data_IF_455124204871
#
_entry.id   IF_455124204871
#
_cell.length_a   1.000
_cell.length_b   1.000
_cell.length_c   1.000
_cell.angle_alpha   90.00
_cell.angle_beta   90.00
_cell.angle_gamma   90.00
#
_symmetry.space_group_name_H-M   'P 1'
#
loop_
_entity.id
_entity.type
_entity.pdbx_description
1 polymer ?
#
# COMPACT_ATOMS: atom_id res chain seq x y z
N UNK A 1 -3.27 -23.55 9.49
CA UNK A 1 -3.25 -23.02 8.12
C UNK A 1 -2.31 -21.68 8.73
N UNK A 2 -1.19 -21.08 7.74
CA UNK A 2 -0.55 -19.84 8.04
C UNK A 2 -0.88 -18.76 7.22
N UNK A 3 -1.35 -17.67 7.75
CA UNK A 3 -1.30 -16.75 6.75
C UNK A 3 -0.81 -16.00 6.14
N UNK A 4 -0.91 -16.13 4.60
CA UNK A 4 -0.50 -15.35 3.47
C UNK A 4 -1.29 -13.99 2.75
N UNK A 5 -0.26 -13.20 3.38
CA UNK A 5 -0.57 -11.26 2.88
C UNK A 5 -0.43 -11.11 1.55
N UNK A 6 0.38 -12.31 1.14
CA UNK A 6 0.93 -12.13 -0.08
C UNK A 6 2.03 -10.73 -0.58
N UNK A 7 2.48 -9.97 -1.51
CA UNK A 7 3.26 -9.13 -1.60
C UNK A 7 2.72 -7.79 -2.00
N UNK A 8 3.07 -6.87 -1.72
CA UNK A 8 2.74 -5.33 -2.43
C UNK A 8 3.47 -5.09 -4.03
N UNK A 9 4.50 -5.49 -3.86
CA UNK A 9 4.83 -6.01 -5.67
C UNK A 9 4.70 -7.29 -6.27
N UNK A 10 3.74 -7.60 -7.09
CA UNK A 10 3.00 -8.35 -7.55
C UNK A 10 4.20 -9.69 -8.24
N UNK A 11 4.39 -10.85 -7.86
CA UNK A 11 5.62 -11.44 -8.58
C UNK A 11 5.30 -12.08 -9.81
N UNK A 12 4.53 -11.92 -10.61
CA UNK A 12 4.14 -11.78 -11.95
C UNK A 12 4.93 -10.83 -12.56
N UNK A 13 4.88 -9.36 -12.23
CA UNK A 13 5.51 -8.60 -12.49
C UNK A 13 6.51 -8.98 -12.57
N UNK A 14 7.57 -8.82 -11.46
CA UNK A 14 9.14 -9.12 -11.16
C UNK A 14 9.68 -10.35 -12.11
N UNK A 15 8.53 -11.54 -12.33
CA UNK A 15 9.18 -12.63 -13.27
C UNK A 15 9.09 -12.18 -14.69
N UNK A 16 7.87 -10.98 -15.04
CA UNK A 16 7.88 -10.89 -16.78
C UNK A 16 8.82 -9.97 -16.70
N UNK A 17 9.79 -8.67 -15.81
CA UNK A 17 10.38 -7.78 -15.55
C UNK A 17 11.81 -8.87 -15.93
N UNK A 18 12.43 -9.52 -15.09
CA UNK A 18 13.19 -10.18 -15.47
C UNK A 18 14.02 -11.41 -16.31
N UNK A 19 12.67 -11.92 -17.05
CA UNK A 19 12.17 -12.73 -18.35
C UNK A 19 12.71 -11.80 -19.20
N UNK A 20 11.90 -11.04 -19.86
CA UNK A 20 12.28 -9.75 -20.55
C UNK A 20 13.55 -9.16 -20.38
N UNK A 21 14.39 -9.23 -19.59
CA UNK A 21 15.67 -8.86 -18.81
C UNK A 21 16.79 -9.99 -19.83
N UNK A 22 16.12 -11.13 -19.56
CA UNK A 22 17.03 -12.39 -20.33
C UNK A 22 17.14 -12.76 -21.50
N UNK A 23 15.59 -11.93 -22.26
CA UNK A 23 15.09 -12.22 -23.50
C UNK A 23 16.12 -10.89 -24.21
N UNK A 24 16.17 -9.75 -24.04
CA UNK A 24 17.31 -8.57 -24.32
C UNK A 24 18.30 -8.97 -24.15
N UNK A 25 19.11 -9.41 -23.06
CA UNK A 25 20.22 -9.89 -22.98
C UNK A 25 20.65 -11.27 -23.81
N UNK A 26 19.86 -12.14 -24.37
CA UNK A 26 20.43 -12.94 -25.09
C UNK A 26 20.16 -12.38 -26.54
N UNK A 27 19.17 -11.83 -27.15
CA UNK A 27 19.51 -10.86 -28.30
C UNK A 27 20.82 -9.82 -28.53
N UNK A 28 21.11 -9.46 -27.32
CA UNK A 28 22.23 -8.18 -27.30
C UNK A 28 23.74 -9.23 -27.50
N UNK A 29 23.66 -10.46 -26.93
CA UNK A 29 25.05 -11.10 -26.87
C UNK A 29 24.85 -11.59 -28.67
N UNK A 30 23.90 -12.52 -29.05
CA UNK A 30 23.39 -12.68 -30.12
C UNK A 30 24.02 -11.79 -31.32
N UNK A 31 23.57 -10.92 -31.15
CA UNK A 31 23.98 -9.85 -31.72
C UNK A 31 25.60 -9.07 -31.89
N UNK A 32 26.27 -9.24 -30.66
CA UNK A 32 27.31 -8.98 -30.33
C UNK A 32 28.30 -10.22 -31.44
N UNK A 33 27.50 -11.37 -31.06
CA UNK A 33 28.89 -12.62 -31.54
C UNK A 33 28.40 -13.06 -32.72
N UNK A 34 27.62 -12.22 -33.60
CA UNK A 34 27.19 -13.05 -34.98
C UNK A 34 27.37 -11.81 -36.07
N UNK A 35 27.46 -11.80 -37.45
CA UNK A 35 27.59 -10.63 -38.18
C UNK A 35 26.31 -10.88 -39.57
N UNK A 36 24.85 -10.91 -38.21
CA UNK A 36 23.90 -10.82 -38.76
C UNK A 36 23.88 -9.20 -39.63
N UNK A 37 24.36 -8.45 -38.82
CA UNK A 37 24.31 -6.99 -39.48
C UNK A 37 25.84 -6.51 -39.72
N UNK A 38 26.28 -5.42 -40.63
CA UNK A 38 27.65 -4.64 -40.66
C UNK A 38 27.30 -3.80 -40.77
N UNK A 39 28.65 -3.27 -40.59
CA UNK A 39 28.68 -1.47 -41.14
C UNK A 39 28.98 -0.53 -39.79
N UNK A 40 27.76 0.40 -40.38
CA UNK A 40 27.37 1.49 -39.38
C UNK A 40 25.73 1.37 -38.62
N UNK A 41 25.53 0.18 -39.35
CA UNK A 41 24.36 -0.26 -38.63
C UNK A 41 23.97 -0.88 -37.60
N UNK A 42 25.07 -2.11 -37.74
CA UNK A 42 25.35 -2.91 -37.20
C UNK A 42 25.76 -2.35 -35.28
N UNK A 43 26.74 -0.97 -35.23
CA UNK A 43 26.92 -0.55 -34.21
C UNK A 43 25.89 0.48 -33.83
N UNK A 44 24.81 0.45 -34.31
CA UNK A 44 23.83 1.20 -33.86
C UNK A 44 22.40 0.45 -33.00
N UNK A 45 22.50 -0.50 -33.55
CA UNK A 45 21.66 -1.88 -33.17
C UNK A 45 22.17 -2.02 -32.08
N UNK A 46 23.52 -2.60 -31.81
CA UNK A 46 24.70 -3.09 -30.99
C UNK A 46 24.44 -2.02 -29.31
N UNK A 47 24.25 -0.67 -29.88
CA UNK A 47 24.71 0.13 -28.76
C UNK A 47 23.16 0.75 -28.10
N UNK A 48 22.38 0.64 -29.55
CA UNK A 48 20.84 0.57 -28.80
C UNK A 48 20.03 -0.93 -27.89
N UNK A 49 20.46 -2.07 -28.28
CA UNK A 49 20.13 -3.19 -27.63
C UNK A 49 21.21 -3.51 -25.51
N UNK A 50 22.58 -2.73 -25.80
CA UNK A 50 23.56 -2.61 -24.84
C UNK A 50 22.40 -1.64 -23.88
N UNK A 51 22.31 -0.83 -24.44
CA UNK A 51 21.90 0.70 -23.28
C UNK A 51 20.06 0.34 -23.27
N UNK A 52 19.51 -0.73 -24.10
CA UNK A 52 18.05 -1.15 -23.67
C UNK A 52 18.39 -2.41 -22.25
N UNK A 53 19.20 -3.41 -22.72
CA UNK A 53 19.90 -4.55 -21.75
C UNK A 53 20.33 -4.21 -20.24
N UNK A 54 20.94 -2.71 -20.52
CA UNK A 54 21.32 -1.85 -19.17
C UNK A 54 20.36 -1.50 -18.29
N UNK A 55 19.50 -0.64 -18.87
CA UNK A 55 18.08 -0.56 -18.11
C UNK A 55 16.96 -1.87 -17.64
N UNK A 56 16.99 -2.34 -18.67
CA UNK A 56 16.50 -3.51 -18.06
C UNK A 56 16.85 -4.30 -16.66
N UNK A 57 18.43 -4.56 -16.92
CA UNK A 57 19.18 -4.95 -15.56
C UNK A 57 18.76 -3.76 -14.25
N UNK A 58 18.82 -2.92 -14.41
CA UNK A 58 18.85 -1.71 -13.71
C UNK A 58 16.87 -2.18 -12.78
N UNK A 59 15.97 -1.59 -13.72
CA UNK A 59 14.74 -2.30 -13.54
C UNK A 59 14.69 -3.36 -12.78
N UNK A 60 15.03 -4.20 -12.95
CA UNK A 60 14.94 -6.03 -12.47
C UNK A 60 15.68 -5.68 -11.39
N UNK A 61 17.00 -5.40 -10.88
CA UNK A 61 17.32 -5.30 -9.61
C UNK A 61 16.82 -4.31 -8.75
N UNK A 62 16.05 -2.91 -9.58
CA UNK A 62 15.01 -2.15 -8.47
C UNK A 62 13.99 -2.97 -8.19
N UNK A 63 13.25 -3.58 -9.04
CA UNK A 63 11.93 -4.24 -7.94
C UNK A 63 12.06 -5.36 -7.77
N UNK A 64 13.61 -6.21 -7.74
CA UNK A 64 13.96 -7.21 -6.71
C UNK A 64 14.15 -7.21 -5.50
N UNK A 65 14.65 -5.84 -5.41
CA UNK A 65 14.76 -4.90 -4.02
C UNK A 65 13.74 -4.15 -3.03
N UNK A 66 12.83 -3.95 -4.10
CA UNK A 66 11.17 -3.92 -3.80
C UNK A 66 10.70 -4.80 -3.00
N UNK A 67 10.73 -5.96 -4.06
CA UNK A 67 9.94 -7.58 -3.46
C UNK A 67 10.39 -7.99 -2.26
N UNK A 68 11.74 -8.20 -2.19
CA UNK A 68 12.29 -8.63 -1.19
C UNK A 68 12.11 -7.75 0.63
N UNK A 69 12.18 -6.63 0.20
CA UNK A 69 11.76 -5.32 1.25
C UNK A 69 10.11 -5.46 1.82
N UNK A 70 9.57 -5.54 1.40
CA UNK A 70 8.09 -5.44 1.23
C UNK A 70 7.62 -6.98 1.59
N UNK A 71 8.32 -7.78 1.78
CA UNK A 71 7.96 -9.68 2.19
C UNK A 71 8.00 -9.57 3.73
N UNK A 72 6.44 -10.17 3.41
CA UNK A 72 6.22 -10.24 4.85
C UNK A 72 7.39 -11.62 5.84
N UNK A 73 7.75 -12.26 5.04
CA UNK A 73 8.59 -13.16 5.36
C UNK A 73 10.36 -12.83 5.27
N UNK A 74 10.57 -11.78 4.60
CA UNK A 74 11.98 -11.30 4.15
C UNK A 74 12.66 -10.50 5.66
N UNK A 75 13.57 -10.79 5.75
CA UNK A 75 14.25 -10.08 6.63
C UNK A 75 14.17 -8.48 7.09
N UNK A 76 13.55 -7.61 6.04
CA UNK A 76 13.48 -6.21 6.12
C UNK A 76 11.92 -6.46 7.12
N UNK A 77 10.83 -7.17 5.98
CA UNK A 77 9.45 -7.41 6.28
C UNK A 77 9.10 -5.91 6.55
N UNK A 78 9.23 -5.26 5.64
CA UNK A 78 9.44 -3.34 5.75
C UNK A 78 7.36 -3.44 5.55
N UNK A 79 6.56 -4.37 4.91
CA UNK A 79 4.92 -4.24 5.03
C UNK A 79 4.75 -4.58 6.21
N UNK A 80 5.23 -5.78 7.13
CA UNK A 80 4.35 -5.72 8.59
C UNK A 80 4.66 -4.87 9.35
N UNK A 81 5.89 -4.11 9.16
CA UNK A 81 6.46 -3.01 10.12
C UNK A 81 5.33 -1.96 9.91
N UNK A 82 5.06 -1.54 8.92
CA UNK A 82 3.86 -0.32 8.26
C UNK A 82 2.36 -0.97 9.19
N UNK A 83 2.19 -1.79 9.03
CA UNK A 83 0.86 -2.43 9.26
C UNK A 83 1.10 -2.52 10.82
N UNK A 84 1.87 -3.25 11.47
CA UNK A 84 1.76 -3.35 12.86
C UNK A 84 2.03 -1.76 13.46
N UNK A 85 2.63 -0.94 13.11
CA UNK A 85 2.50 0.96 13.43
C UNK A 85 1.69 1.61 13.07
N UNK A 86 0.74 1.38 12.31
CA UNK A 86 -0.54 1.77 11.87
C UNK A 86 -1.51 0.92 12.89
N UNK A 87 -1.38 0.12 13.15
CA UNK A 87 -2.52 -0.94 13.78
C UNK A 87 -2.36 -0.43 15.41
N UNK A 88 -1.45 0.21 15.35
CA UNK A 88 -0.67 0.69 16.91
C UNK A 88 -1.44 1.82 17.62
N UNK A 89 -1.79 2.60 16.28
CA UNK A 89 -2.94 3.86 16.87
C UNK A 89 -4.47 3.57 16.83
N UNK A 90 -4.24 2.26 16.56
CA UNK A 90 -6.01 2.07 17.07
C UNK A 90 -6.59 1.49 18.43
N UNK A 91 -6.64 1.82 18.83
CA UNK A 91 -7.85 1.11 19.78
C UNK A 91 -9.51 1.36 19.85
N UNK A 92 -10.05 0.36 20.19
CA UNK A 92 -11.25 0.24 20.16
C UNK A 92 -12.11 0.26 21.64
N UNK A 93 -12.85 0.50 21.60
CA UNK A 93 -13.83 0.19 23.14
C UNK A 93 -14.26 -1.46 23.20
N UNK A 94 -14.74 -1.67 23.84
CA UNK A 94 -15.48 -2.95 24.16
C UNK A 94 -16.90 -3.03 23.48
N UNK A 95 -16.62 -3.84 22.70
CA UNK A 95 -18.06 -3.97 21.54
C UNK A 95 -18.23 -2.74 19.68
N UNK A 96 -16.42 -2.24 20.66
CA UNK A 96 -16.11 -1.05 19.50
C UNK A 96 -16.40 -1.47 18.07
N UNK A 97 -16.60 -0.82 17.23
CA UNK A 97 -16.59 -1.22 15.57
C UNK A 97 -14.94 -0.41 14.69
N UNK A 98 -14.47 -1.02 13.89
CA UNK A 98 -13.35 -0.22 13.36
C UNK A 98 -13.71 -0.33 11.78
N UNK A 99 -13.20 0.23 11.11
CA UNK A 99 -12.69 0.44 9.56
C UNK A 99 -11.85 -0.02 9.27
N UNK A 100 -10.75 -0.72 8.19
CA UNK A 100 -10.10 -0.89 7.21
C UNK A 100 -9.99 -0.49 5.89
N UNK A 101 -10.16 0.97 5.15
CA UNK A 101 -10.34 1.07 3.65
C UNK A 101 -9.49 0.54 2.49
N UNK A 102 -9.17 -0.56 1.57
CA UNK A 102 -8.57 -0.96 0.56
C UNK A 102 -7.79 -2.13 1.79
N UNK A 103 -8.43 -2.71 2.18
CA UNK A 103 -7.63 -3.78 3.26
C UNK A 103 -7.18 -4.94 2.37
N UNK A 104 -7.28 -4.65 1.27
CA UNK A 104 -6.26 -6.00 0.37
C UNK A 104 -6.12 -7.11 0.75
N UNK A 105 -5.39 -7.75 1.05
CA UNK A 105 -5.06 -8.74 1.99
C UNK A 105 -5.46 -9.26 3.47
N UNK A 106 -6.96 -7.98 3.98
CA UNK A 106 -6.45 -7.98 5.63
C UNK A 106 -6.10 -7.65 5.94
N UNK A 107 -4.64 -7.57 6.10
CA UNK A 107 -3.22 -7.44 6.67
C UNK A 107 -3.50 -6.12 8.37
N UNK A 108 -4.26 -4.94 7.89
CA UNK A 108 -4.18 -4.42 8.45
C UNK A 108 -5.41 -4.32 9.70
N UNK A 109 -6.61 -4.94 8.65
CA UNK A 109 -7.83 -5.21 9.90
C UNK A 109 -7.48 -6.36 10.49
N UNK A 110 -6.85 -7.19 10.37
CA UNK A 110 -6.29 -8.59 10.86
C UNK A 110 -5.46 -7.71 12.31
N UNK A 111 -4.59 -7.43 11.62
CA UNK A 111 -3.38 -6.93 12.81
C UNK A 111 -4.57 -5.91 14.38
N UNK A 112 -5.47 -4.73 13.50
CA UNK A 112 -6.43 -4.34 14.56
C UNK A 112 -7.17 -5.01 15.39
N UNK A 113 -7.68 -6.20 14.67
CA UNK A 113 -8.58 -7.00 14.94
C UNK A 113 -7.82 -8.08 16.64
N UNK A 114 -6.44 -8.43 16.17
CA UNK A 114 -5.65 -9.43 17.10
C UNK A 114 -5.64 -8.00 18.30
N UNK A 115 -5.37 -6.95 18.17
CA UNK A 115 -5.00 -5.98 19.16
C UNK A 115 -6.25 -5.65 20.13
N UNK A 116 -7.59 -5.38 19.37
CA UNK A 116 -8.70 -5.20 19.96
C UNK A 116 -10.00 -6.02 19.91
N UNK A 117 -9.37 -7.72 20.84
CA UNK A 117 -10.05 -8.86 20.65
C UNK A 117 -11.58 -8.65 21.10
N UNK A 118 -12.16 -7.71 21.59
CA UNK A 118 -13.55 -7.61 22.22
C UNK A 118 -14.20 -6.60 21.06
N UNK A 119 -13.54 -6.11 19.98
CA UNK A 119 -14.31 -5.13 18.89
C UNK A 119 -14.33 -5.82 17.98
N UNK A 120 -14.93 -5.66 16.72
CA UNK A 120 -15.29 -6.46 15.59
C UNK A 120 -14.42 -5.18 14.07
N UNK A 121 -13.96 -5.66 13.36
CA UNK A 121 -13.02 -4.89 12.56
C UNK A 121 -13.36 -4.99 11.10
N UNK A 122 -13.98 -4.18 10.58
CA UNK A 122 -14.52 -4.51 8.94
C UNK A 122 -13.51 -4.31 8.02
N UNK A 123 -12.58 -4.59 7.15
CA UNK A 123 -12.44 -5.08 5.66
C UNK A 123 -13.23 -4.67 4.68
N UNK A 124 -12.58 -3.59 4.16
CA UNK A 124 -13.06 -2.81 2.75
C UNK A 124 -12.45 -2.58 1.90
N UNK A 125 -13.00 -3.73 0.89
CA UNK A 125 -11.97 -3.66 -0.42
C UNK A 125 -13.04 -3.80 -1.67
N UNK A 126 -12.46 -3.13 -2.47
CA UNK A 126 -13.75 -3.62 -4.25
C UNK A 126 -12.95 -4.99 -4.74
N UNK A 127 -11.94 -5.73 -3.97
CA UNK A 127 -11.12 -6.73 -4.56
C UNK A 127 -11.48 -6.67 -6.70
N UNK A 128 -10.50 -5.61 -7.07
CA UNK A 128 -10.52 -5.57 -8.92
C UNK A 128 -8.97 -6.13 -9.36
N UNK A 129 -9.62 -6.48 -10.72
CA UNK A 129 -8.57 -6.56 -11.38
C UNK A 129 -7.44 -6.50 -11.11
N UNK A 130 -7.27 -5.21 -10.51
CA UNK A 130 -5.09 -4.76 -10.42
C UNK A 130 -4.39 -5.10 -9.76
N UNK A 131 -4.94 -6.17 -8.53
CA UNK A 131 -4.34 -6.99 -7.65
C UNK A 131 -5.01 -8.55 -7.98
N UNK A 132 -5.40 -9.26 -8.68
CA UNK A 132 -5.65 -10.50 -8.40
C UNK A 132 -4.97 -10.96 -7.34
N UNK A 133 -4.04 -11.08 -6.87
CA UNK A 133 -4.10 -11.68 -5.78
C UNK A 133 -4.89 -11.45 -4.39
N UNK A 134 -5.36 -10.08 -4.39
CA UNK A 134 -5.89 -9.84 -3.12
C UNK A 134 -7.36 -10.23 -3.49
N UNK A 135 -8.16 -11.27 -2.45
CA UNK A 135 -9.84 -11.81 -2.87
C UNK A 135 -9.88 -11.81 -1.28
N UNK A 136 -11.85 -11.27 -1.30
CA UNK A 136 -12.29 -11.33 0.32
C UNK A 136 -12.05 -12.83 1.19
N UNK A 137 -11.89 -14.02 0.13
CA UNK A 137 -12.00 -15.60 0.54
C UNK A 137 -10.30 -15.37 1.08
N UNK A 138 -9.46 -14.61 0.00
CA UNK A 138 -7.66 -14.85 1.36
C UNK A 138 -7.93 -14.01 2.57
N UNK A 139 -9.16 -12.86 2.20
CA UNK A 139 -8.90 -11.93 3.85
C UNK A 139 -9.37 -13.27 4.82
N UNK A 140 -10.56 -13.53 4.42
CA UNK A 140 -11.43 -15.02 5.54
C UNK A 140 -10.36 -16.00 5.74
N UNK A 141 -9.69 -16.75 5.03
CA UNK A 141 -8.25 -17.34 5.13
C UNK A 141 -7.53 -17.20 6.16
N UNK A 142 -6.84 -15.66 5.62
CA UNK A 142 -6.01 -14.74 6.94
C UNK A 142 -6.57 -14.45 8.37
N UNK A 143 -7.59 -14.41 8.28
CA UNK A 143 -8.25 -14.11 9.57
C UNK A 143 -8.14 -15.56 10.27
N UNK A 144 -8.63 -16.51 9.88
CA UNK A 144 -9.18 -18.09 10.31
C UNK A 144 -7.52 -18.67 10.63
N UNK A 145 -7.15 -18.44 9.79
CA UNK A 145 -5.24 -18.66 9.74
C UNK A 145 -5.22 -17.53 11.38
N UNK A 146 -5.10 -16.79 11.73
CA UNK A 146 -4.65 -15.96 13.10
C UNK A 146 -5.54 -15.75 13.72
N UNK A 147 -6.60 -16.63 14.03
CA UNK A 147 -7.46 -16.40 15.04
C UNK A 147 -8.12 -15.62 15.04
N UNK A 148 -8.72 -14.78 14.17
CA UNK A 148 -9.54 -13.29 14.63
C UNK A 148 -10.90 -13.37 13.50
N UNK A 149 -11.15 -14.84 12.97
CA UNK A 149 -12.49 -14.84 12.38
C UNK A 149 -13.73 -14.33 12.85
N UNK A 150 -13.22 -14.69 14.10
CA UNK A 150 -15.17 -14.15 15.23
C UNK A 150 -15.33 -12.60 14.86
N UNK A 151 -14.49 -11.90 14.91
CA UNK A 151 -13.77 -10.31 15.13
C UNK A 151 -13.60 -9.66 13.70
N UNK A 152 -14.01 -10.26 12.79
CA UNK A 152 -13.83 -9.64 11.46
C UNK A 152 -14.71 -9.76 9.98
N UNK A 153 -14.63 -8.86 9.93
CA UNK A 153 -15.73 -8.90 8.63
C UNK A 153 -15.46 -7.96 7.41
N UNK A 154 -15.11 -9.15 6.22
CA UNK A 154 -14.44 -8.62 5.18
C UNK A 154 -15.53 -8.07 4.36
N UNK A 155 -15.73 -7.08 3.67
CA UNK A 155 -17.38 -6.59 2.63
C UNK A 155 -16.77 -5.41 1.29
N UNK A 156 -17.22 -6.42 0.22
CA UNK A 156 -16.98 -5.34 -1.12
C UNK A 156 -17.13 -4.05 -1.12
N UNK A 157 -17.12 -2.71 -1.04
CA UNK A 157 -17.36 -1.66 -1.30
C UNK A 157 -16.47 -0.66 -2.25
N UNK A 158 -17.02 0.87 -2.32
CA UNK A 158 -16.17 1.23 -3.06
C UNK A 158 -15.91 2.87 -1.81
N UNK A 159 -14.52 2.98 -1.89
CA UNK A 159 -13.83 3.79 -0.76
C UNK A 159 -14.88 5.45 -1.25
N UNK A 160 -15.09 5.53 -2.15
CA UNK A 160 -15.20 6.90 -2.63
C UNK A 160 -16.73 6.54 -2.10
N UNK A 161 -17.37 5.66 -1.77
CA UNK A 161 -18.69 6.23 -1.65
C UNK A 161 -19.47 5.03 -0.49
N UNK A 162 -19.12 4.99 0.65
CA UNK A 162 -18.63 3.88 1.75
C UNK A 162 -20.19 3.64 2.15
N UNK A 163 -20.53 2.21 1.87
CA UNK A 163 -22.23 2.17 2.12
C UNK A 163 -22.51 1.97 3.54
N UNK A 164 -22.09 2.52 4.34
CA UNK A 164 -21.97 2.65 6.27
C UNK A 164 -23.01 4.31 5.92
N UNK A 165 -23.55 3.77 6.87
CA UNK A 165 -24.04 5.19 7.88
C UNK A 165 -23.13 6.46 8.26
N UNK A 166 -23.47 7.54 8.62
CA UNK A 166 -22.65 8.48 9.08
C UNK A 166 -22.66 8.22 10.90
N UNK A 167 -21.07 8.44 11.04
CA UNK A 167 -20.66 7.91 12.92
C UNK A 167 -21.20 6.47 13.31
N UNK A 168 -20.70 5.88 11.99
CA UNK A 168 -20.98 4.06 12.06
C UNK A 168 -19.67 3.47 13.23
N UNK A 169 -18.69 3.58 13.08
CA UNK A 169 -17.40 3.58 13.33
C UNK A 169 -16.46 4.03 14.10
N UNK A 170 -15.90 3.20 15.19
CA UNK A 170 -15.11 3.96 16.74
C UNK A 170 -13.41 4.35 15.75
N UNK A 171 -13.45 4.07 14.38
CA UNK A 171 -12.02 3.87 14.47
C UNK A 171 -11.85 3.82 12.89
N UNK A 172 -11.18 4.49 11.73
CA UNK A 172 -10.74 3.92 10.91
C UNK A 172 -9.24 4.54 10.36
N UNK A 173 -9.23 3.37 9.73
CA UNK A 173 -7.83 2.84 8.82
C UNK A 173 -7.53 2.98 7.56
N UNK A 174 -6.75 3.21 6.67
CA UNK A 174 -6.30 2.70 5.12
C UNK A 174 -4.51 2.85 5.49
N UNK A 175 -3.98 1.91 4.19
CA UNK A 175 -2.69 1.69 4.26
C UNK A 175 -2.80 1.62 2.93
N UNK A 176 -2.00 3.00 2.15
CA UNK A 176 -1.56 2.91 0.44
C UNK A 176 -3.04 2.31 -0.29
N UNK A 177 -3.85 3.19 0.00
CA UNK A 177 -5.43 2.86 -0.75
C UNK A 177 -5.36 4.26 -1.44
N UNK A 178 -5.36 5.53 -1.30
CA UNK A 178 -6.01 6.60 -1.63
C UNK A 178 -5.42 6.97 -3.34
N UNK A 179 -3.87 7.18 -2.72
CA UNK A 179 -3.11 7.33 -3.97
C UNK A 179 -3.37 6.70 -5.20
N UNK A 180 -3.94 5.61 -5.10
CA UNK A 180 -4.21 4.76 -6.38
C UNK A 180 -5.86 4.39 -6.85
N UNK A 181 -6.27 5.96 -5.77
CA UNK A 181 -8.02 5.94 -6.51
C UNK A 181 -8.19 6.94 -7.24
N UNK A 182 -8.67 7.28 -8.47
CA UNK A 182 -8.85 8.07 -9.90
C UNK A 182 -9.55 9.14 -9.28
N UNK A 183 -8.99 9.44 -8.21
CA UNK A 183 -10.15 10.89 -7.92
C UNK A 183 -9.34 12.30 -8.30
N UNK A 184 -10.43 13.52 -8.80
CA UNK A 184 -10.00 14.54 -8.90
C UNK A 184 -9.41 15.49 -7.61
N UNK A 185 -9.64 15.09 -6.32
CA UNK A 185 -9.16 15.60 -4.94
C UNK A 185 -9.62 14.44 -4.05
N UNK A 186 -8.56 14.20 -3.46
CA UNK A 186 -8.50 13.09 -2.31
C UNK A 186 -8.72 13.50 -1.43
N UNK A 187 -9.09 14.81 -0.77
CA UNK A 187 -9.60 15.18 0.10
C UNK A 187 -11.24 14.63 0.63
N UNK A 188 -11.54 14.57 -0.78
CA UNK A 188 -13.41 13.69 -0.71
C UNK A 188 -13.09 12.49 -0.62
N UNK A 189 -11.93 11.76 -0.57
CA UNK A 189 -11.96 10.50 0.19
C UNK A 189 -11.70 10.39 1.39
N UNK A 190 -10.67 11.07 1.84
CA UNK A 190 -10.63 11.87 3.61
C UNK A 190 -11.85 12.50 3.57
N UNK A 191 -13.21 13.36 3.22
CA UNK A 191 -14.35 13.46 3.78
C UNK A 191 -15.26 12.25 4.05
N UNK A 192 -14.81 11.38 3.19
CA UNK A 192 -15.96 10.66 3.05
C UNK A 192 -15.71 9.09 4.00
N UNK A 193 -14.34 8.82 4.24
CA UNK A 193 -13.83 8.01 5.29
C UNK A 193 -14.14 8.50 7.18
N UNK A 194 -14.48 10.35 7.61
CA UNK A 194 -14.17 10.81 7.93
C UNK A 194 -15.93 10.66 8.48
N UNK A 195 -16.81 10.85 7.39
CA UNK A 195 -18.75 10.95 7.83
C UNK A 195 -18.76 9.61 8.47
N UNK A 196 -17.98 8.75 7.85
CA UNK A 196 -18.60 7.45 8.91
C UNK A 196 -18.17 6.93 10.23
N UNK A 197 -16.92 7.91 10.63
CA UNK A 197 -16.20 7.90 11.87
C UNK A 197 -16.86 8.77 13.01
N UNK A 198 -17.20 8.00 13.85
CA UNK A 198 -18.34 8.72 15.30
C UNK A 198 -17.23 9.85 15.47
N UNK A 199 -17.89 10.97 15.66
CA UNK A 199 -17.48 11.96 17.05
C UNK A 199 -16.52 11.18 18.48
N UNK A 200 -15.20 11.81 18.45
CA UNK A 200 -14.30 11.40 19.58
C UNK A 200 -13.63 9.75 19.01
N UNK A 201 -14.17 9.37 17.97
CA UNK A 201 -13.07 7.94 17.40
C UNK A 201 -12.38 8.77 16.53
N UNK A 202 -11.42 7.65 16.63
CA UNK A 202 -9.72 7.71 15.85
C UNK A 202 -9.51 8.21 14.63
N UNK A 203 -8.94 8.22 13.95
CA UNK A 203 -8.47 7.37 12.57
C UNK A 203 -6.64 7.66 12.35
N UNK A 204 -6.46 6.57 11.43
CA UNK A 204 -4.87 6.15 11.08
C UNK A 204 -4.98 5.95 9.48
N UNK A 205 -4.64 7.26 8.83
CA UNK A 205 -4.30 6.79 7.64
C UNK A 205 -2.91 6.95 6.93
N UNK A 206 -2.39 5.64 5.95
CA UNK A 206 -1.20 6.12 5.91
C UNK A 206 -1.15 5.55 4.19
N UNK A 207 -0.47 6.86 3.61
CA UNK A 207 -0.58 7.15 2.32
C UNK A 207 0.67 7.74 1.88
N UNK A 208 0.49 8.09 0.75
CA UNK A 208 2.02 8.84 -0.17
C UNK A 208 1.12 10.13 -0.23
N UNK A 209 1.48 10.86 1.02
CA UNK A 209 1.28 12.80 1.34
C UNK A 209 1.97 13.25 0.61
N UNK A 210 2.19 12.92 -1.12
CA UNK A 210 3.04 14.09 -2.05
C UNK A 210 2.17 15.78 -2.23
N UNK A 211 2.70 16.36 -2.25
CA UNK A 211 2.32 17.34 -3.30
C UNK A 211 1.14 17.51 -4.67
N UNK A 212 1.97 16.24 -5.64
CA UNK A 212 1.08 15.92 -6.69
C UNK A 212 -0.18 15.32 -6.19
N UNK A 213 -0.44 14.80 -5.20
CA UNK A 213 -1.27 13.61 -4.75
C UNK A 213 -2.56 14.82 -3.62
N UNK A 214 -1.80 15.26 -2.94
CA UNK A 214 -2.65 15.83 -2.08
C UNK A 214 -2.83 17.73 -1.82
N UNK A 215 -2.09 18.11 -2.85
CA UNK A 215 -1.44 19.65 -2.45
C UNK A 215 -0.70 20.28 -1.92
N UNK A 216 -0.98 21.20 -1.24
CA UNK A 216 -0.52 21.73 -0.40
C UNK A 216 -1.17 21.29 0.93
N UNK A 217 0.34 20.64 1.69
CA UNK A 217 0.67 19.97 3.09
C UNK A 217 -0.35 20.60 4.30
N UNK A 218 -0.04 21.66 4.35
CA UNK A 218 -0.31 22.99 5.56
C UNK A 218 -1.82 23.42 4.76
N UNK A 219 -1.89 23.41 4.04
CA UNK A 219 -3.45 23.61 3.44
C UNK A 219 -4.45 22.33 3.89
N UNK A 220 -3.70 21.70 2.90
CA UNK A 220 -4.74 20.16 3.49
C UNK A 220 -5.01 19.52 4.99
N UNK A 221 -4.39 19.97 5.81
CA UNK A 221 -4.00 19.82 7.17
C UNK A 221 -4.93 20.69 8.32
N UNK A 222 -4.83 22.20 7.25
CA UNK A 222 -5.89 23.30 7.91
C UNK A 222 -7.33 22.94 7.48
N UNK A 223 -7.97 22.47 6.78
CA UNK A 223 -8.80 22.16 6.21
C UNK A 223 -9.70 21.10 7.08
N UNK A 224 -8.79 20.04 7.53
CA UNK A 224 -9.16 19.35 8.48
C UNK A 224 -9.64 20.04 9.72
N UNK A 225 -8.82 20.56 10.50
CA UNK A 225 -8.83 21.30 11.56
C UNK A 225 -9.98 21.97 11.76
N UNK A 226 -10.32 22.90 10.67
CA UNK A 226 -11.07 23.80 10.34
C UNK A 226 -12.65 23.01 10.86
N UNK A 227 -13.11 21.87 10.32
CA UNK A 227 -13.49 21.14 10.42
C UNK A 227 -13.90 20.76 12.13
N UNK A 228 -13.14 21.14 13.30
CA UNK A 228 -13.14 21.00 14.95
C UNK A 228 -12.96 19.41 15.23
N UNK A 229 -11.97 18.90 14.37
CA UNK A 229 -11.43 17.57 14.74
C UNK A 229 -10.40 17.94 15.71
N UNK A 230 -10.79 17.42 16.61
CA UNK A 230 -9.69 17.55 18.05
C UNK A 230 -8.57 17.20 18.32
N UNK A 231 -7.73 16.32 17.31
CA UNK A 231 -6.40 16.31 17.15
C UNK A 231 -5.75 15.71 15.36
N UNK A 232 -5.37 16.72 14.86
CA UNK A 232 -5.08 16.34 13.31
C UNK A 232 -3.44 16.62 13.50
N UNK A 233 -2.99 15.34 13.04
CA UNK A 233 -1.27 15.48 13.10
C UNK A 233 -1.12 14.38 11.65
N UNK A 234 -0.12 15.18 10.39
CA UNK A 234 0.96 14.13 9.54
C UNK A 234 2.28 13.93 9.81
N UNK A 235 2.25 12.35 10.12
CA UNK A 235 3.68 11.71 10.80
C UNK A 235 4.64 11.75 9.45
N UNK A 236 5.58 11.84 9.34
CA UNK A 236 6.60 11.89 8.44
C UNK A 236 7.14 10.16 8.91
N UNK A 237 6.78 9.35 8.06
CA UNK A 237 7.14 7.66 8.23
C UNK A 237 8.15 7.51 7.39
N UNK A 238 8.54 8.37 6.32
CA UNK A 238 10.00 8.09 5.31
C UNK A 238 10.91 8.31 6.02
N UNK A 239 11.45 8.73 7.33
CA UNK A 239 12.74 9.39 7.95
C UNK A 239 13.11 9.22 9.46
N UNK A 240 12.41 7.84 9.55
CA UNK A 240 12.40 7.42 10.93
C UNK A 240 12.11 5.64 11.25
N UNK A 241 10.89 6.61 11.22
CA UNK A 241 9.32 5.85 11.92
C UNK A 241 9.12 4.28 11.38
N UNK A 242 9.19 4.63 10.25
CA UNK A 242 9.08 2.94 9.71
C UNK A 242 10.11 2.76 8.87
N UNK A 243 10.48 3.58 8.18
CA UNK A 243 11.76 3.31 7.25
C UNK A 243 13.06 4.65 7.18
N UNK A 244 14.46 4.19 6.95
CA UNK A 244 14.98 5.73 6.85
C UNK A 244 14.86 5.83 6.06
N UNK A 245 15.74 7.48 5.88
CA UNK A 245 15.54 8.38 4.63
C UNK A 245 16.10 7.79 3.66
N UNK A 246 16.98 6.84 3.49
CA UNK A 246 17.66 6.07 2.61
C UNK A 246 16.96 5.10 2.14
N UNK A 247 16.12 4.14 2.62
CA UNK A 247 15.43 3.28 2.18
C UNK A 247 14.62 4.17 1.38
N UNK A 248 13.30 5.07 2.15
CA UNK A 248 12.83 5.54 1.37
C UNK A 248 13.20 6.23 -0.02
N UNK A 249 14.32 6.60 0.01
CA UNK A 249 14.68 7.48 -1.51
C UNK A 249 15.02 6.14 -2.34
N UNK A 250 15.44 5.35 -2.00
CA UNK A 250 15.33 3.39 -2.74
C UNK A 250 14.44 2.91 -2.89
N UNK A 251 13.08 2.69 -2.23
CA UNK A 251 12.16 2.30 -2.66
C UNK A 251 11.13 3.04 -3.30
N UNK A 252 11.61 4.37 -3.71
CA UNK A 252 10.46 5.96 -3.92
C UNK A 252 9.37 6.23 -3.17
N UNK A 253 9.41 6.20 -1.76
CA UNK A 253 8.45 5.59 -0.71
C UNK A 253 8.78 7.27 -0.18
N UNK A 254 9.74 8.33 -0.67
CA UNK A 254 9.43 10.04 -0.45
C UNK A 254 8.45 10.47 -0.03
N UNK A 255 7.68 10.72 0.59
CA UNK A 255 6.33 11.91 1.22
C UNK A 255 5.61 10.35 1.68
N UNK A 256 6.02 9.11 1.90
CA UNK A 256 4.99 8.69 3.08
C UNK A 256 4.55 9.11 3.79
N UNK A 257 3.49 9.24 4.90
CA UNK A 257 3.01 9.78 5.46
C UNK A 257 1.72 9.19 6.31
N UNK A 258 1.83 8.73 8.03
CA UNK A 258 0.60 8.64 8.68
C UNK A 258 -0.42 9.93 9.35
N UNK A 259 -1.18 10.11 8.61
CA UNK A 259 -2.02 10.97 9.02
C UNK A 259 -3.15 10.38 10.25
N UNK A 260 -2.98 11.16 11.42
CA UNK A 260 -3.38 10.53 12.85
C UNK A 260 -4.36 11.47 13.31
N UNK A 261 -5.25 11.36 13.85
CA UNK A 261 -6.29 12.55 14.51
C UNK A 261 -7.42 11.74 15.50
N UNK A 262 -8.17 12.57 15.66
CA UNK A 262 -9.08 12.03 16.50
C UNK A 262 -10.61 13.47 16.11
N UNK A 263 -11.67 12.75 15.62
CA UNK A 263 -13.04 13.33 14.94
C UNK A 263 -13.47 14.00 16.47
#
# INVERSE_FOLDING_TARGET
MKADYKNWVPLWMLVCIIAATIVIGGVFVLFMGTDILTGQTATVVRVILGILFAVFVIVSLFYTHLFRTFSYNGKRKLAKHIIDGISDNVVLPDNGKGLDIGCGSGALTIACAKKNKNASMYGLDRWGNDYLAFTKERCEDNAKAEGVEDNTHFVKGDACKLDFPDEYFDAVTSNYCYHNIPVKDRADLINETLRVLKKGGTFAIHDWFTKAKYGDREEFLKKLRDKGYEKVELIDTANGLYMTRKEAISLSLIGSGLLVGKK
#
